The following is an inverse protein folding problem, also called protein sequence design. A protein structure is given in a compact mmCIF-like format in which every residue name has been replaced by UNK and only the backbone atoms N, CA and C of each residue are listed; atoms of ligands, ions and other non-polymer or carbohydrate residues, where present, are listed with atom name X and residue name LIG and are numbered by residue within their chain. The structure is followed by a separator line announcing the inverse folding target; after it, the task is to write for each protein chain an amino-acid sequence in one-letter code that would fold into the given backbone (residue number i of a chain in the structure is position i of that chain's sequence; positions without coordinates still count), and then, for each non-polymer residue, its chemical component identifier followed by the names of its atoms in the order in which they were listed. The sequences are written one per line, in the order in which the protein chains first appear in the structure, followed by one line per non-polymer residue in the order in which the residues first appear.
data_IF_547606142309
#
_entry.id   IF_547606142309
#
_cell.length_a   1.000
_cell.length_b   1.000
_cell.length_c   1.000
_cell.angle_alpha   90.00
_cell.angle_beta   90.00
_cell.angle_gamma   90.00
#
_symmetry.space_group_name_H-M   'P 1'
#
loop_
_entity.id
_entity.type
_entity.pdbx_description
1 polymer ?
#
# COMPACT_ATOMS: atom_id res chain seq x y z
N UNK A 1 -25.46 18.56 -14.72
CA UNK A 1 -25.02 18.36 -13.31
C UNK A 1 -23.56 18.71 -13.02
N UNK A 2 -23.40 20.19 -12.70
CA UNK A 2 -21.74 19.67 -12.14
C UNK A 2 -20.85 18.32 -11.64
N UNK A 3 -19.71 17.98 -12.08
CA UNK A 3 -19.09 17.03 -11.54
C UNK A 3 -18.93 17.44 -9.91
N UNK A 4 -18.93 18.29 -9.05
CA UNK A 4 -18.82 19.15 -7.91
C UNK A 4 -20.24 18.58 -6.96
N UNK A 5 -21.33 19.00 -7.73
CA UNK A 5 -22.40 18.68 -7.46
C UNK A 5 -22.95 17.22 -7.26
N UNK A 6 -22.37 16.20 -8.05
CA UNK A 6 -22.67 14.37 -7.62
C UNK A 6 -21.13 14.15 -7.06
N UNK A 7 -20.33 14.76 -6.79
CA UNK A 7 -19.17 14.35 -5.90
C UNK A 7 -20.04 14.57 -4.27
N UNK A 8 -20.48 15.94 -4.24
CA UNK A 8 -21.09 16.45 -2.79
C UNK A 8 -22.02 15.29 -2.64
N UNK A 9 -23.40 15.15 -3.28
CA UNK A 9 -24.29 14.20 -3.26
C UNK A 9 -23.60 12.98 -2.88
N UNK A 10 -22.83 12.15 -3.41
CA UNK A 10 -22.29 10.93 -3.05
C UNK A 10 -21.72 10.99 -1.32
N UNK A 11 -20.94 11.96 -1.17
CA UNK A 11 -20.36 12.01 0.36
C UNK A 11 -21.28 12.40 1.49
N UNK A 12 -22.62 13.33 0.87
CA UNK A 12 -23.40 13.31 1.74
C UNK A 12 -23.97 12.21 2.01
N UNK A 13 -24.64 11.32 1.05
CA UNK A 13 -25.46 10.04 0.91
C UNK A 13 -23.89 8.58 1.96
N UNK A 14 -22.71 8.86 1.75
CA UNK A 14 -21.74 7.99 2.28
C UNK A 14 -21.89 8.51 3.34
N UNK A 15 -21.75 9.66 4.20
CA UNK A 15 -22.22 9.45 5.69
C UNK A 15 -23.62 9.64 6.56
N UNK A 16 -24.68 9.56 5.18
CA UNK A 16 -25.80 9.08 5.81
C UNK A 16 -26.01 8.15 6.06
N UNK A 17 -25.47 7.08 5.09
CA UNK A 17 -25.27 5.52 5.32
C UNK A 17 -24.62 5.08 6.01
N UNK A 18 -23.50 5.67 6.39
CA UNK A 18 -22.83 4.98 7.76
C UNK A 18 -23.48 5.81 9.23
N UNK A 19 -24.21 6.58 8.72
CA UNK A 19 -25.30 7.11 10.34
C UNK A 19 -26.28 6.18 10.56
N UNK A 20 -26.63 5.67 9.62
CA UNK A 20 -27.64 5.01 9.13
C UNK A 20 -26.95 3.18 9.84
N UNK A 21 -25.81 2.68 9.09
CA UNK A 21 -25.71 1.47 10.01
C UNK A 21 -24.37 1.69 10.09
N UNK A 22 -24.41 2.20 11.70
CA UNK A 22 -22.67 1.88 11.95
C UNK A 22 -21.61 0.73 11.99
N UNK A 23 -22.18 -0.68 11.50
CA UNK A 23 -21.06 -1.54 11.75
C UNK A 23 -21.14 -1.59 10.33
N UNK A 24 -20.93 -0.46 9.23
CA UNK A 24 -20.18 -0.72 7.93
C UNK A 24 -19.15 -0.17 7.94
N UNK A 25 -18.60 0.85 9.32
CA UNK A 25 -17.09 1.13 10.02
C UNK A 25 -16.56 0.09 10.42
N UNK A 26 -17.61 -0.93 10.83
CA UNK A 26 -16.52 -2.23 11.13
C UNK A 26 -16.20 -3.13 9.91
N UNK A 27 -16.80 -3.11 8.82
CA UNK A 27 -16.25 -3.74 7.96
C UNK A 27 -15.47 -3.11 6.79
N UNK A 28 -14.51 -3.28 7.18
CA UNK A 28 -12.73 -2.78 6.34
C UNK A 28 -13.21 -3.06 4.79
N UNK A 29 -12.64 -2.12 4.25
CA UNK A 29 -12.29 -2.58 2.73
C UNK A 29 -10.81 -2.25 2.25
N UNK A 30 -10.40 -2.96 1.27
CA UNK A 30 -8.87 -2.36 1.11
C UNK A 30 -10.16 -2.06 -0.68
N UNK A 31 -9.13 -0.61 -1.55
CA UNK A 31 -9.15 -0.25 -2.47
C UNK A 31 -7.80 -0.38 -3.26
N UNK A 32 -8.00 -0.40 -4.76
CA UNK A 32 -6.95 -1.00 -5.18
C UNK A 32 -7.17 0.34 -6.29
N UNK A 33 -6.12 0.98 -6.59
CA UNK A 33 -6.32 2.20 -7.89
C UNK A 33 -5.08 1.61 -8.54
N UNK A 34 -5.62 1.22 -10.36
CA UNK A 34 -5.32 0.11 -11.49
C UNK A 34 -5.18 -1.15 -11.29
N UNK A 35 -4.58 -1.55 -12.17
CA UNK A 35 -3.95 -3.59 -12.31
C UNK A 35 -2.37 -3.26 -12.33
N UNK A 36 -1.72 -4.16 -11.63
CA UNK A 36 -0.47 -4.55 -11.54
C UNK A 36 -0.24 -4.40 -13.30
N UNK A 37 -0.33 -5.07 -14.20
CA UNK A 37 -0.65 -5.10 -15.34
C UNK A 37 0.10 -3.73 -16.18
N UNK A 38 -0.83 -2.68 -15.81
CA UNK A 38 -0.75 -1.11 -16.27
C UNK A 38 0.39 -0.38 -15.69
N UNK A 39 0.61 -0.79 -14.79
CA UNK A 39 2.24 -0.57 -13.94
C UNK A 39 3.64 -1.31 -14.72
N UNK A 40 3.29 -2.26 -14.60
CA UNK A 40 4.23 -3.07 -15.58
C UNK A 40 4.57 -2.83 -17.14
N UNK A 41 3.37 -2.18 -17.46
CA UNK A 41 3.42 -1.53 -18.71
C UNK A 41 4.04 -0.55 -19.17
N UNK A 42 4.00 0.42 -18.12
CA UNK A 42 4.87 1.53 -18.15
C UNK A 42 3.52 2.85 -17.91
N UNK A 43 2.19 2.10 -17.62
CA UNK A 43 1.24 3.55 -17.49
C UNK A 43 1.63 4.10 -15.93
N UNK A 44 2.13 5.00 -16.29
CA UNK A 44 2.91 6.07 -15.01
C UNK A 44 2.35 7.47 -14.65
N UNK A 45 0.99 7.75 -15.67
CA UNK A 45 -0.01 8.70 -15.18
C UNK A 45 -0.85 8.50 -14.51
N UNK A 46 -1.16 9.81 -13.86
CA UNK A 46 -2.28 9.88 -12.51
C UNK A 46 -3.71 9.34 -13.05
N UNK A 47 -3.82 8.43 -12.47
CA UNK A 47 -5.40 7.70 -12.06
C UNK A 47 -6.37 8.36 -10.76
N UNK A 48 -5.75 8.90 -9.79
CA UNK A 48 -6.21 9.39 -8.83
C UNK A 48 -4.95 9.62 -8.23
N UNK A 49 -4.95 10.73 -7.34
CA UNK A 49 -4.54 11.89 -6.13
C UNK A 49 -4.33 10.95 -5.14
N UNK A 50 -3.35 12.00 -4.38
CA UNK A 50 -3.04 11.62 -2.42
C UNK A 50 -4.41 11.46 -1.94
N UNK A 51 -5.60 13.31 -2.52
CA UNK A 51 -6.50 13.20 -1.83
C UNK A 51 -7.61 12.31 -1.61
N UNK A 52 -7.45 11.83 -2.99
CA UNK A 52 -8.94 11.16 -3.58
C UNK A 52 -8.25 9.47 -2.98
N UNK A 53 -7.62 9.25 -2.79
CA UNK A 53 -6.53 7.51 -2.62
C UNK A 53 -6.84 7.40 -1.15
N UNK A 54 -6.48 8.33 -0.65
CA UNK A 54 -6.21 7.99 1.39
C UNK A 54 -6.94 8.52 2.06
N UNK A 55 -8.41 9.18 1.17
CA UNK A 55 -9.14 9.85 2.20
C UNK A 55 -10.39 8.64 3.27
N UNK A 56 -9.46 8.76 4.60
CA UNK A 56 -10.25 8.15 5.65
C UNK A 56 -9.43 6.69 5.63
N UNK A 57 -8.13 6.41 4.82
CA UNK A 57 -7.14 5.73 5.13
C UNK A 57 -6.29 5.51 6.44
N UNK A 58 -7.00 3.87 7.20
CA UNK A 58 -6.09 3.76 8.20
C UNK A 58 -4.96 3.39 7.41
N UNK A 59 -4.22 2.97 6.73
CA UNK A 59 -3.11 2.51 6.02
C UNK A 59 -3.25 2.35 4.31
N UNK A 60 -2.02 2.61 3.79
CA UNK A 60 -1.84 2.22 2.27
C UNK A 60 -0.35 2.33 2.37
N UNK A 61 -0.13 1.59 0.98
CA UNK A 61 1.26 2.10 -0.47
C UNK A 61 0.82 2.66 -1.63
N UNK A 62 1.71 2.92 -2.50
CA UNK A 62 1.56 2.86 -3.57
C UNK A 62 2.74 3.61 -4.53
N UNK A 63 2.73 4.19 -5.29
CA UNK A 63 3.75 4.89 -6.59
C UNK A 63 3.05 6.25 -6.93
N UNK A 64 4.02 7.17 -6.74
CA UNK A 64 4.15 8.69 -7.14
C UNK A 64 3.84 8.84 -9.05
N UNK A 65 3.11 10.08 -9.09
CA UNK A 65 3.18 9.75 -10.84
C UNK A 65 4.38 9.82 -11.38
N UNK A 66 4.57 9.28 -12.80
CA UNK A 66 5.96 8.92 -13.10
C UNK A 66 7.31 8.20 -12.82
N UNK A 67 6.43 7.12 -11.43
CA UNK A 67 7.31 6.35 -10.66
C UNK A 67 8.47 7.49 -10.18
N UNK A 68 7.87 8.22 -9.43
CA UNK A 68 8.73 9.03 -8.85
C UNK A 68 8.67 9.20 -7.20
N UNK A 69 9.13 7.82 -6.74
CA UNK A 69 9.48 7.20 -5.20
C UNK A 69 7.83 6.36 -5.22
N UNK A 70 7.97 6.26 -3.85
CA UNK A 70 7.26 5.16 -3.33
C UNK A 70 6.20 6.76 -1.85
N UNK A 71 5.16 5.83 -2.33
CA UNK A 71 3.51 6.07 -1.17
C UNK A 71 3.84 5.57 0.03
N UNK A 72 3.70 6.03 1.14
CA UNK A 72 3.47 4.88 2.48
C UNK A 72 2.26 5.78 3.24
N UNK A 73 1.34 5.46 3.69
CA UNK A 73 0.48 6.13 4.59
C UNK A 73 0.21 4.85 5.20
N UNK A 74 0.06 5.64 7.05
CA UNK A 74 -0.47 5.08 8.58
C UNK A 74 -0.54 6.48 9.16
N UNK A 75 -1.46 6.65 10.41
CA UNK A 75 -1.66 7.20 11.37
C UNK A 75 -1.82 8.67 10.75
N UNK A 76 -3.41 8.50 9.74
CA UNK A 76 -3.28 9.70 9.14
C UNK A 76 -2.32 10.46 8.23
N UNK A 77 -1.32 10.02 7.90
CA UNK A 77 -0.28 10.84 7.18
C UNK A 77 -0.22 9.80 5.97
N UNK A 78 0.15 10.34 4.85
CA UNK A 78 0.49 9.90 3.53
C UNK A 78 2.06 10.87 3.12
N UNK A 79 3.19 10.09 2.91
CA UNK A 79 4.46 9.90 2.56
C UNK A 79 4.78 9.61 1.22
N UNK A 80 5.69 10.94 0.70
CA UNK A 80 6.10 10.12 -0.67
C UNK A 80 7.88 10.11 0.13
N UNK A 81 8.51 8.72 -0.46
CA UNK A 81 9.97 8.65 0.08
C UNK A 81 10.32 8.73 -1.97
N UNK A 82 11.09 9.81 -1.79
CA UNK A 82 11.84 9.66 -3.09
C UNK A 82 12.71 8.77 -3.19
N UNK A 83 13.73 8.89 -4.00
CA UNK A 83 15.54 8.33 -4.73
C UNK A 83 16.20 8.49 -3.54
N UNK A 84 15.84 9.45 -2.96
CA UNK A 84 17.25 9.82 -1.58
C UNK A 84 16.76 9.72 -0.46
N UNK A 85 15.86 8.63 -0.27
CA UNK A 85 15.27 7.43 1.00
C UNK A 85 14.60 8.23 2.14
N UNK A 86 14.69 10.06 1.63
CA UNK A 86 13.78 10.74 2.98
C UNK A 86 12.87 10.80 2.88
N UNK A 87 11.74 10.28 3.68
CA UNK A 87 10.62 10.33 3.31
C UNK A 87 9.59 12.33 3.59
N UNK A 88 9.24 12.12 2.65
CA UNK A 88 8.16 13.74 3.01
C UNK A 88 7.11 13.82 2.68
N UNK A 89 6.14 14.88 3.57
CA UNK A 89 4.41 14.83 3.22
C UNK A 89 3.84 14.92 2.14
N UNK A 90 3.50 13.88 1.63
CA UNK A 90 2.54 13.77 -0.18
C UNK A 90 1.71 15.07 -0.27
N UNK A 91 2.12 15.95 -1.30
CA UNK A 91 1.13 16.80 -1.56
C UNK A 91 -0.18 16.49 -1.50
N UNK A 92 -1.30 16.27 -1.47
CA UNK A 92 -2.55 16.35 -1.66
C UNK A 92 -3.43 15.91 -3.11
N UNK A 93 -2.45 17.04 -3.67
CA UNK A 93 -2.50 16.99 -5.54
C UNK A 93 -1.63 15.93 -6.05
N UNK A 94 -0.61 15.41 -5.76
CA UNK A 94 0.31 14.45 -6.16
C UNK A 94 -0.85 13.21 -6.78
N UNK A 95 -0.93 13.34 -8.26
CA UNK A 95 -0.79 12.42 -8.41
C UNK A 95 -0.56 10.37 -8.30
N UNK A 96 -1.14 9.67 -8.75
CA UNK A 96 -1.00 8.25 -8.04
C UNK A 96 -1.22 7.33 -9.14
N UNK A 97 -0.51 6.61 -10.16
CA UNK A 97 -0.90 5.49 -11.26
C UNK A 97 -1.19 4.12 -10.33
N UNK A 98 -0.98 4.13 -9.29
CA UNK A 98 -1.06 2.79 -8.44
C UNK A 98 -1.35 3.10 -6.84
N UNK A 99 -2.06 2.43 -6.28
CA UNK A 99 -2.19 2.38 -5.04
C UNK A 99 -3.08 1.13 -4.12
N UNK A 100 -2.57 0.90 -3.09
CA UNK A 100 -3.73 -0.20 -2.01
C UNK A 100 -3.82 0.61 -0.85
N UNK A 101 -4.83 0.77 -0.65
CA UNK A 101 -5.42 1.68 0.60
C UNK A 101 -6.81 0.53 1.16
N UNK A 102 -5.98 0.32 2.47
CA UNK A 102 -7.43 -0.20 3.77
C UNK A 102 -7.72 1.10 4.82
N UNK A 103 -9.36 0.83 4.90
CA UNK A 103 -9.80 1.80 5.25
C UNK A 103 -10.90 0.90 6.28
N UNK A 104 -10.66 1.63 7.86
CA UNK A 104 -11.12 0.50 8.78
C UNK A 104 -11.21 -0.46 8.56
N UNK A 105 -12.12 -1.65 9.47
CA UNK A 105 -11.84 -3.60 9.88
C UNK A 105 -11.38 -3.50 11.33
N UNK A 106 -11.96 -4.82 11.40
CA UNK A 106 -11.03 -5.04 13.03
C UNK A 106 -10.12 -5.36 13.00
N UNK A 107 -9.23 -4.98 13.35
CA UNK A 107 -7.74 -5.21 14.10
C UNK A 107 -7.97 -6.30 15.00
N UNK A 108 -6.20 -7.39 14.17
CA UNK A 108 -5.97 -8.25 15.24
C UNK A 108 -4.48 -8.25 15.39
N UNK A 109 -3.76 -8.21 16.50
CA UNK A 109 -2.99 -8.02 16.94
C UNK A 109 -2.06 -9.03 17.47
N UNK A 110 -0.70 -9.49 16.83
CA UNK A 110 0.07 -10.58 17.39
C UNK A 110 1.37 -9.93 17.84
N UNK A 111 2.24 -10.88 18.49
CA UNK A 111 3.21 -10.44 18.83
C UNK A 111 4.48 -11.21 17.50
N UNK A 112 5.26 -10.48 17.29
CA UNK A 112 6.14 -11.40 16.36
C UNK A 112 7.47 -11.82 16.97
N UNK A 113 7.75 -12.79 16.74
CA UNK A 113 9.04 -13.39 17.38
C UNK A 113 10.49 -13.01 16.84
N UNK A 114 11.51 -12.72 17.31
CA UNK A 114 13.09 -12.54 17.13
C UNK A 114 13.69 -13.19 16.02
N UNK A 115 14.18 -12.57 14.89
CA UNK A 115 14.49 -13.60 13.85
C UNK A 115 13.68 -13.78 12.81
N UNK A 116 12.21 -13.10 13.35
CA UNK A 116 11.35 -13.16 11.68
C UNK A 116 11.80 -12.77 10.25
N UNK A 117 11.56 -12.99 9.13
CA UNK A 117 11.98 -12.41 8.37
C UNK A 117 10.49 -12.31 7.35
N UNK A 118 10.70 -12.06 6.03
CA UNK A 118 9.37 -11.88 5.09
C UNK A 118 8.80 -13.27 4.88
N UNK A 119 9.33 -14.82 5.34
CA UNK A 119 8.72 -15.64 4.56
C UNK A 119 8.24 -16.03 6.39
N UNK A 120 8.55 -16.00 7.44
CA UNK A 120 7.79 -16.20 8.52
C UNK A 120 6.87 -15.76 9.05
N UNK A 121 7.44 -14.16 8.42
CA UNK A 121 6.00 -13.04 8.22
C UNK A 121 4.80 -13.33 8.06
N UNK A 122 4.93 -13.63 6.83
CA UNK A 122 3.72 -13.90 5.93
C UNK A 122 3.40 -15.25 6.24
N UNK A 123 3.93 -16.26 6.80
CA UNK A 123 3.71 -17.61 7.52
C UNK A 123 2.59 -17.17 8.69
N UNK A 124 3.34 -16.36 9.52
CA UNK A 124 2.20 -15.54 10.71
C UNK A 124 0.97 -14.72 10.34
N UNK A 125 0.80 -14.11 8.95
CA UNK A 125 -0.24 -13.62 9.13
C UNK A 125 -1.28 -14.76 8.19
N UNK A 126 -0.49 -15.75 7.50
CA UNK A 126 -1.55 -16.83 6.78
C UNK A 126 -2.43 -17.35 8.06
N UNK A 127 -1.54 -17.65 9.43
CA UNK A 127 -1.90 -18.17 10.58
C UNK A 127 -3.22 -17.57 10.92
N UNK A 128 -3.06 -16.00 11.27
CA UNK A 128 -3.87 -15.08 11.47
C UNK A 128 -5.15 -14.96 10.70
N UNK A 129 -4.92 -14.88 9.20
CA UNK A 129 -6.36 -14.88 8.79
C UNK A 129 -6.95 -16.75 9.05
N UNK A 130 -6.44 -17.98 9.00
CA UNK A 130 -7.24 -18.99 8.92
C UNK A 130 -7.67 -19.00 10.53
N UNK A 131 -7.20 -18.58 11.62
CA UNK A 131 -7.83 -18.43 12.94
C UNK A 131 -9.33 -17.80 12.54
N UNK A 132 -8.52 -16.69 11.84
CA UNK A 132 -9.94 -15.77 11.16
C UNK A 132 -11.21 -16.20 10.52
N UNK A 133 -11.05 -17.79 10.31
CA UNK A 133 -11.74 -18.16 8.94
C UNK A 133 -11.89 -17.84 7.58
N UNK A 134 -10.66 -17.31 7.32
CA UNK A 134 -10.14 -16.96 6.11
C UNK A 134 -9.04 -18.04 5.51
N UNK A 135 -8.80 -17.60 4.03
CA UNK A 135 -7.63 -18.44 3.29
C UNK A 135 -6.97 -16.91 2.34
N UNK A 136 -5.68 -17.31 2.90
CA UNK A 136 -4.72 -16.62 2.34
C UNK A 136 -4.73 -16.38 0.34
N UNK A 137 -5.22 -17.33 -0.07
CA UNK A 137 -5.50 -17.07 -1.50
C UNK A 137 -6.76 -17.00 -1.81
N UNK A 138 -7.73 -16.02 -1.05
CA UNK A 138 -9.18 -15.73 -1.22
C UNK A 138 -9.62 -14.59 -0.47
N UNK A 139 -8.38 -13.48 -0.13
CA UNK A 139 -8.51 -12.15 0.57
C UNK A 139 -7.01 -11.71 0.48
N UNK A 140 -7.23 -10.22 0.73
CA UNK A 140 -6.30 -9.39 1.28
C UNK A 140 -6.38 -8.98 2.31
N UNK A 141 -4.89 -8.80 2.85
CA UNK A 141 -5.27 -8.48 4.51
C UNK A 141 -3.96 -7.00 4.63
N UNK A 142 -4.62 -6.16 5.56
CA UNK A 142 -3.99 -5.84 5.74
C UNK A 142 -2.80 -5.31 6.78
N UNK A 143 -1.84 -5.00 6.86
CA UNK A 143 -0.69 -5.74 7.38
C UNK A 143 0.06 -4.05 8.07
N UNK A 144 0.14 -4.22 9.28
CA UNK A 144 1.30 -3.01 9.80
C UNK A 144 2.31 -3.76 10.79
N UNK A 145 3.69 -3.76 11.04
CA UNK A 145 4.68 -4.08 12.09
C UNK A 145 5.12 -2.67 12.28
N UNK A 146 5.33 -2.40 13.65
CA UNK A 146 5.64 -1.74 14.04
C UNK A 146 6.69 -2.43 15.39
N UNK A 147 8.51 -1.66 14.61
CA UNK A 147 9.24 -2.35 15.83
C UNK A 147 10.79 -2.14 15.40
N UNK A 148 11.29 -2.44 15.87
CA UNK A 148 13.01 -2.65 15.83
C UNK A 148 13.50 -3.97 14.79
N UNK A 149 14.72 -3.60 13.81
CA UNK A 149 14.57 -4.72 12.74
C UNK A 149 16.20 -4.58 12.61
N UNK A 150 16.44 -5.72 11.85
CA UNK A 150 18.16 -6.05 11.84
C UNK A 150 18.15 -6.36 10.13
N UNK A 151 19.16 -5.84 9.15
CA UNK A 151 19.53 -6.49 8.17
C UNK A 151 18.16 -5.89 7.02
N UNK A 152 17.87 -4.54 6.98
CA UNK A 152 16.77 -3.71 6.62
C UNK A 152 17.70 -3.44 5.27
N UNK A 153 16.83 -4.03 4.02
CA UNK A 153 16.69 -2.84 2.77
C UNK A 153 15.51 -2.41 2.28
N UNK A 154 15.24 -0.98 2.02
CA UNK A 154 14.31 0.13 1.51
C UNK A 154 14.92 -0.28 0.24
N UNK A 155 14.00 0.35 -0.70
CA UNK A 155 14.52 1.23 -1.60
C UNK A 155 13.17 1.67 -2.51
N UNK A 156 14.05 2.75 -3.47
CA UNK A 156 12.55 3.76 -3.86
C UNK A 156 13.13 4.33 -5.48
N UNK A 157 12.39 4.42 -6.43
CA UNK A 157 12.49 4.45 -7.85
C UNK A 157 12.65 6.19 -8.01
N UNK A 158 13.75 6.26 -8.82
CA UNK A 158 13.65 7.07 -9.92
C UNK A 158 13.15 8.08 -10.43
N UNK A 159 12.37 8.91 -10.71
CA UNK A 159 11.01 9.77 -11.34
C UNK A 159 11.53 9.44 -13.24
N UNK A 160 10.53 8.98 -13.91
CA UNK A 160 10.52 9.00 -15.05
C UNK A 160 10.36 9.82 -15.87
N UNK A 161 11.10 9.62 -17.21
CA UNK A 161 10.48 11.01 -18.19
C UNK A 161 10.07 10.07 -19.51
N UNK A 162 8.88 10.96 -19.83
CA UNK A 162 8.15 10.22 -21.26
C UNK A 162 9.11 10.00 -22.02
N UNK A 163 8.93 8.80 -23.32
CA UNK A 163 8.63 8.09 -23.52
C UNK A 163 8.85 6.98 -22.08
N UNK A 164 7.67 6.81 -21.21
CA UNK A 164 7.64 5.55 -20.18
C UNK A 164 8.06 4.50 -20.76
N UNK A 165 8.83 3.89 -19.72
CA UNK A 165 9.61 2.54 -19.82
C UNK A 165 9.27 1.80 -19.12
N UNK A 166 8.57 0.41 -19.33
CA UNK A 166 8.40 -1.17 -18.51
C UNK A 166 9.00 -0.59 -17.08
N UNK A 167 8.42 -1.27 -16.06
CA UNK A 167 8.85 -1.13 -14.68
C UNK A 167 9.99 -2.01 -14.62
N UNK A 168 9.99 -3.05 -15.21
CA UNK A 168 11.44 -4.05 -14.96
C UNK A 168 12.86 -3.24 -15.35
N UNK A 169 12.58 -2.63 -16.38
CA UNK A 169 13.49 -2.17 -16.89
C UNK A 169 14.09 -0.82 -15.86
N UNK A 170 12.67 0.30 -15.20
CA UNK A 170 12.87 1.21 -14.35
C UNK A 170 13.45 0.56 -12.87
N UNK A 171 13.42 -0.63 -12.46
CA UNK A 171 13.96 -1.60 -11.27
C UNK A 171 15.42 -1.34 -11.39
N UNK A 172 16.06 -2.07 -12.48
CA UNK A 172 17.29 -2.28 -13.13
C UNK A 172 17.73 -0.86 -12.50
N UNK A 173 17.43 0.35 -11.99
CA UNK A 173 18.05 1.71 -11.86
C UNK A 173 17.54 1.86 -10.17
N UNK A 174 16.70 1.22 -9.71
CA UNK A 174 16.40 1.40 -8.18
C UNK A 174 17.27 1.95 -7.06
N UNK A 175 17.00 2.63 -6.11
CA UNK A 175 18.19 2.54 -5.17
C UNK A 175 17.39 1.97 -4.12
N UNK A 176 18.56 1.56 -3.46
CA UNK A 176 18.86 0.74 -2.42
C UNK A 176 19.35 1.15 -1.25
N UNK A 177 18.78 0.92 0.15
CA UNK A 177 19.23 1.58 1.32
C UNK A 177 19.13 0.69 2.32
N UNK A 178 20.71 0.61 2.35
CA UNK A 178 20.85 -0.74 3.61
C UNK A 178 20.94 0.03 5.15
N UNK A 179 20.07 -0.78 6.03
CA UNK A 179 20.39 -0.45 7.17
C UNK A 179 20.43 -1.80 8.27
N UNK A 180 21.56 -1.89 9.00
CA UNK A 180 21.97 -2.74 9.62
C UNK A 180 20.99 -2.82 10.62
N UNK A 181 20.59 -1.86 11.42
CA UNK A 181 19.64 -1.71 12.58
C UNK A 181 18.57 -0.59 12.03
N UNK A 182 17.74 -0.93 12.22
CA UNK A 182 16.37 -0.09 11.50
C UNK A 182 15.02 0.02 12.65
N UNK A 183 14.74 1.50 13.04
CA UNK A 183 13.69 1.37 13.58
C UNK A 183 12.66 1.90 13.10
N UNK A 184 11.36 1.98 12.97
CA UNK A 184 10.28 2.38 12.41
C UNK A 184 9.01 0.98 12.04
N UNK A 185 8.26 1.78 11.26
CA UNK A 185 6.80 0.76 11.29
C UNK A 185 6.84 0.47 9.64
N UNK A 186 6.46 -0.64 9.61
CA UNK A 186 6.49 -1.28 8.10
C UNK A 186 4.56 -0.98 7.75
N UNK A 187 4.12 -1.01 6.59
CA UNK A 187 3.23 -1.51 6.27
C UNK A 187 2.46 -1.71 5.02
N UNK A 188 1.62 -2.05 4.47
CA UNK A 188 1.01 -2.91 3.24
C UNK A 188 0.37 -4.11 3.49
N UNK A 189 0.17 -5.21 2.38
CA UNK A 189 -0.77 -6.06 2.53
C UNK A 189 0.12 -7.39 2.12
N UNK A 190 -0.66 -8.56 2.69
CA UNK A 190 -0.52 -9.97 1.85
C UNK A 190 -1.90 -9.58 0.97
N UNK A 191 -1.32 -9.93 -0.28
CA UNK A 191 -2.33 -10.65 -1.44
C UNK A 191 -2.44 -12.12 -1.41
N UNK A 192 -3.25 -12.94 -2.23
CA UNK A 192 -2.97 -13.78 -2.68
C UNK A 192 -1.57 -14.38 -3.53
N UNK A 193 -1.61 -15.51 -3.50
CA UNK A 193 -0.01 -15.94 -4.26
C UNK A 193 0.09 -16.32 -5.49
N UNK A 194 -1.57 -15.81 -6.28
CA UNK A 194 -1.76 -16.02 -7.70
C UNK A 194 -1.04 -14.46 -8.62
N UNK A 195 -0.42 -15.26 -9.46
CA UNK A 195 0.32 -14.20 -10.49
C UNK A 195 -0.98 -14.06 -12.09
N UNK A 196 -2.30 -13.10 -11.30
CA UNK A 196 -2.73 -12.71 -12.24
C UNK A 196 -2.43 -11.43 -13.12
N UNK A 197 -1.52 -10.55 -12.84
CA UNK A 197 -1.38 -9.19 -13.23
C UNK A 197 -2.46 -8.29 -12.59
N UNK A 198 -3.28 -8.65 -11.75
CA UNK A 198 -4.14 -7.63 -11.45
C UNK A 198 -3.74 -7.09 -10.06
N UNK A 199 -2.75 -7.85 -8.48
CA UNK A 199 -2.42 -8.11 -7.57
C UNK A 199 -1.16 -8.37 -7.64
N UNK A 200 -0.42 -7.57 -6.43
CA UNK A 200 0.89 -8.03 -6.75
C UNK A 200 1.04 -9.09 -5.49
N UNK A 201 1.71 -10.37 -5.83
CA UNK A 201 1.62 -11.68 -5.43
C UNK A 201 1.81 -11.76 -3.76
N UNK A 202 2.28 -12.51 -2.96
CA UNK A 202 2.33 -12.32 -1.70
C UNK A 202 2.57 -11.35 -0.58
N UNK A 203 3.81 -11.08 0.00
CA UNK A 203 3.95 -10.02 0.98
C UNK A 203 4.20 -8.54 0.30
N UNK A 204 3.77 -7.41 0.15
CA UNK A 204 4.27 -6.27 0.06
C UNK A 204 4.02 -5.31 1.36
N UNK A 205 5.41 -4.69 1.60
CA UNK A 205 5.29 -3.58 2.77
C UNK A 205 6.24 -2.47 2.09
N UNK A 206 5.90 -1.35 2.53
CA UNK A 206 6.83 -0.10 2.71
C UNK A 206 6.76 -0.01 3.89
N UNK A 207 8.01 1.66 4.54
CA UNK A 207 8.30 1.44 5.25
C UNK A 207 8.92 2.93 5.37
N UNK A 208 8.41 3.60 6.79
CA UNK A 208 9.12 4.85 7.29
C UNK A 208 9.99 4.89 8.55
N UNK A 209 11.28 5.12 8.79
CA UNK A 209 12.16 5.34 9.90
C UNK A 209 11.11 5.95 10.98
N UNK A 210 11.30 5.64 12.43
CA UNK A 210 10.58 6.18 13.68
C UNK A 210 11.35 7.56 13.68
N UNK A 211 12.10 7.86 13.12
CA UNK A 211 12.88 9.09 13.40
C UNK A 211 12.88 9.87 11.80
N UNK A 212 11.81 9.27 10.99
CA UNK A 212 11.04 9.59 9.85
C UNK A 212 12.37 10.37 8.63
N UNK A 213 13.66 10.21 9.29
CA UNK A 213 14.84 10.06 7.72
C UNK A 213 15.12 9.32 7.32
N UNK A 214 14.56 8.17 6.96
CA UNK A 214 14.40 7.13 5.86
C UNK A 214 13.10 6.57 5.96
N UNK A 215 12.82 5.68 4.72
CA UNK A 215 11.62 4.70 4.29
C UNK A 215 12.05 4.57 2.74
N UNK A 216 11.05 3.79 2.43
CA UNK A 216 10.45 3.49 0.54
C UNK A 216 10.25 1.73 1.08
N UNK A 217 10.01 1.53 -0.29
CA UNK A 217 9.83 0.13 -0.12
C UNK A 217 11.03 -1.36 0.52
N UNK A 218 10.21 -1.70 1.47
CA UNK A 218 11.00 -2.81 2.32
C UNK A 218 11.17 -4.15 1.61
N UNK A 219 12.40 -4.32 1.26
CA UNK A 219 12.95 -5.60 0.03
C UNK A 219 13.02 -6.63 1.46
N UNK A 220 13.47 -6.43 2.45
CA UNK A 220 13.92 -6.86 3.50
C UNK A 220 14.12 -6.86 4.90
N UNK A 221 13.49 -7.44 5.90
CA UNK A 221 14.15 -6.75 6.86
C UNK A 221 13.85 -7.95 8.08
N UNK A 222 14.53 -8.22 9.20
CA UNK A 222 14.45 -9.03 10.31
C UNK A 222 14.09 -8.72 11.44
N UNK A 223 13.03 -9.07 12.19
CA UNK A 223 12.66 -8.66 13.43
C UNK A 223 13.67 -9.39 14.95
N UNK A 224 13.76 -8.02 15.64
CA UNK A 224 14.07 -7.67 16.93
C UNK A 224 13.48 -8.04 17.85
N UNK A 225 12.32 -6.72 17.91
CA UNK A 225 11.34 -6.82 18.70
C UNK A 225 9.81 -6.03 17.54
N UNK A 226 8.64 -6.78 17.56
CA UNK A 226 7.53 -6.09 16.30
C UNK A 226 6.52 -6.81 17.25
N UNK A 227 5.51 -5.94 17.03
CA UNK A 227 4.18 -6.15 17.00
C UNK A 227 3.88 -5.94 14.76
N UNK A 228 2.85 -7.45 15.32
CA UNK A 228 2.20 -6.96 14.45
C UNK A 228 0.43 -7.01 14.09
N UNK A 229 0.10 -6.11 13.27
CA UNK A 229 -1.31 -6.17 13.40
C UNK A 229 -2.14 -6.04 12.04
N UNK A 230 -3.10 -6.65 12.04
CA UNK A 230 -3.97 -7.55 10.79
C UNK A 230 -5.02 -7.00 10.92
N UNK A 231 -5.66 -6.37 9.75
CA UNK A 231 -7.05 -6.33 8.93
C UNK A 231 -7.26 -6.96 7.70
N UNK A 232 -8.66 -7.30 7.90
CA UNK A 232 -9.11 -8.59 7.57
C UNK A 232 -10.53 -8.22 6.36
N UNK A 233 -10.36 -7.90 5.07
CA UNK A 233 -11.25 -7.33 4.36
C UNK A 233 -11.81 -7.68 3.23
N UNK A 234 -12.55 -7.51 2.22
CA UNK A 234 -12.83 -7.51 1.02
C UNK A 234 -12.07 -6.84 0.39
N UNK A 235 -11.93 -6.88 -0.86
CA UNK A 235 -11.47 -5.94 -1.96
C UNK A 235 -11.82 -5.33 -3.18
N UNK A 236 -12.19 -4.31 -3.19
CA UNK A 236 -12.69 -3.30 -3.94
C UNK A 236 -11.41 -2.89 -5.06
N UNK A 237 -11.45 -3.18 -6.88
CA UNK A 237 -10.44 -2.75 -7.37
C UNK A 237 -11.07 -1.99 -8.67
N UNK A 238 -10.35 -0.92 -8.02
CA UNK A 238 -11.58 1.06 -9.51
C UNK A 238 -10.17 0.80 -10.49
N UNK A 239 -10.80 0.68 -11.84
CA UNK A 239 -9.93 0.90 -12.52
C UNK A 239 -10.93 2.11 -13.64
N UNK A 240 -10.31 3.23 -13.33
CA UNK A 240 -11.22 4.14 -14.24
C UNK A 240 -11.04 3.87 -15.66
N UNK A 241 -12.33 4.23 -16.05
CA UNK A 241 -12.79 3.93 -17.79
C UNK A 241 -11.88 4.72 -18.90
N UNK A 242 -11.20 5.40 -18.41
CA UNK A 242 -10.52 6.65 -19.01
C UNK A 242 -9.13 6.00 -19.44
N UNK A 243 -8.83 5.05 -20.62
CA UNK A 243 -7.90 4.71 -21.10
C UNK A 243 -7.43 3.17 -20.96
N UNK A 244 -8.63 2.42 -21.50
CA UNK A 244 -8.36 1.07 -21.23
C UNK A 244 -7.96 0.70 -22.35
N UNK A 245 -6.08 0.34 -22.30
CA UNK A 245 -5.94 -0.46 -23.49
C UNK A 245 -6.20 -1.59 -23.19
N UNK A 246 -7.37 -2.11 -23.53
CA UNK A 246 -7.96 -3.82 -23.98
C UNK A 246 -6.78 -4.20 -25.63
N UNK A 247 -5.17 -4.13 -25.23
CA UNK A 247 -4.93 -4.75 -26.35
C UNK A 247 -5.63 -5.93 -27.35
N UNK A 248 -6.03 -5.87 -28.07
CA UNK A 248 -6.15 -7.10 -29.07
C UNK A 248 -4.76 -7.60 -28.94
#
# INVERSE_FOLDING_TARGET
MSANVIAMFDAALAAAVIRANPDLLQRGHIKQTEILKDLFEGHYESATTVAQAFEGALLGIGVAEAVDGEIVAFDNTVWRVPVDGNPVVADPALGLPFSVVAVGGTEKTEAVAEGTDFTCLTALIDEVLKAAGRHHEHCVAAVRVDGTFTGVVLRSEPRQQRPYRPLTEVLEHEVQFPFATWAGTLVGFRFPDVNDQVVIPGLHLHGIGADRQSGGHCHRAITVAATLRVWIDDVDIFVPMTGVHYGM
#
